data_IF_459106736839
#
_entry.id   IF_459106736839
#
_cell.length_a   1.000
_cell.length_b   1.000
_cell.length_c   1.000
_cell.angle_alpha   90.00
_cell.angle_beta   90.00
_cell.angle_gamma   90.00
#
_symmetry.space_group_name_H-M   'P 1'
#
loop_
_entity.id
_entity.type
_entity.pdbx_description
1 polymer ?
#
# COMPACT_ATOMS: atom_id res chain seq x y z
N UNK A 1 -38.19 -19.31 16.62
CA UNK A 1 -36.90 -19.31 17.50
C UNK A 1 -36.08 -20.43 16.90
N UNK A 2 -36.35 -21.91 16.68
CA UNK A 2 -35.49 -22.50 16.61
C UNK A 2 -34.20 -22.54 15.13
N UNK A 3 -34.97 -22.71 14.12
CA UNK A 3 -34.67 -21.91 12.77
C UNK A 3 -33.17 -21.21 12.89
N UNK A 4 -33.00 -20.55 13.81
CA UNK A 4 -31.78 -19.88 13.64
C UNK A 4 -30.87 -20.23 14.39
N UNK A 5 -30.83 -21.62 15.28
CA UNK A 5 -29.74 -21.87 15.90
C UNK A 5 -28.94 -22.99 15.33
N UNK A 6 -28.95 -23.05 13.98
CA UNK A 6 -28.33 -23.75 12.49
C UNK A 6 -27.14 -22.63 11.79
N UNK A 7 -27.62 -21.18 12.29
CA UNK A 7 -27.53 -20.85 11.13
C UNK A 7 -25.95 -20.10 11.49
N UNK A 8 -25.07 -20.28 10.65
CA UNK A 8 -23.68 -19.72 11.02
C UNK A 8 -23.42 -18.41 11.08
N UNK A 9 -24.28 -17.20 10.81
CA UNK A 9 -24.76 -15.92 10.84
C UNK A 9 -25.29 -15.49 10.47
N UNK A 10 -26.01 -14.58 11.08
CA UNK A 10 -27.40 -13.68 11.00
C UNK A 10 -26.76 -12.66 10.81
N UNK A 11 -27.63 -11.99 10.19
CA UNK A 11 -27.49 -10.45 8.96
C UNK A 11 -29.20 -10.05 9.20
N UNK A 12 -29.23 -8.83 10.19
CA UNK A 12 -30.06 -8.04 10.40
C UNK A 12 -29.95 -6.37 9.10
N UNK A 13 -31.16 -6.22 8.62
CA UNK A 13 -30.86 -5.01 8.16
C UNK A 13 -31.74 -4.05 8.96
N UNK A 14 -31.20 -3.27 9.27
CA UNK A 14 -31.88 -1.87 9.79
C UNK A 14 -32.10 -0.25 9.12
N UNK A 15 -33.32 0.11 8.76
CA UNK A 15 -33.70 0.74 8.18
C UNK A 15 -32.95 2.13 8.71
N UNK A 16 -32.24 3.28 8.83
CA UNK A 16 -32.21 4.61 8.85
C UNK A 16 -33.38 5.04 9.72
N UNK A 17 -34.19 4.93 9.29
CA UNK A 17 -35.13 5.70 10.28
C UNK A 17 -35.78 4.85 11.38
N UNK A 18 -35.39 3.88 11.84
CA UNK A 18 -35.46 3.23 12.91
C UNK A 18 -35.28 3.90 14.15
N UNK A 19 -35.95 3.89 15.64
CA UNK A 19 -36.02 4.66 16.64
C UNK A 19 -34.47 4.16 17.15
N UNK A 20 -33.65 5.38 17.46
CA UNK A 20 -32.72 5.19 18.57
C UNK A 20 -32.25 4.04 19.46
N UNK A 21 -33.41 3.81 20.32
CA UNK A 21 -33.27 2.97 21.43
C UNK A 21 -33.67 2.00 21.33
N UNK A 22 -34.44 0.80 19.98
CA UNK A 22 -34.04 -0.03 19.20
C UNK A 22 -32.77 -0.55 18.41
N UNK A 23 -32.84 0.51 17.61
CA UNK A 23 -31.42 0.50 16.85
C UNK A 23 -30.11 0.35 17.71
N UNK A 24 -30.20 1.11 19.06
CA UNK A 24 -29.33 0.86 20.35
C UNK A 24 -29.35 -0.87 20.77
N UNK A 25 -30.70 -1.60 21.33
CA UNK A 25 -30.54 -2.39 21.40
C UNK A 25 -30.03 -3.80 20.36
N UNK A 26 -30.49 -3.05 19.23
CA UNK A 26 -30.07 -4.32 18.31
C UNK A 26 -28.61 -4.46 18.33
N UNK A 27 -27.91 -3.35 18.01
CA UNK A 27 -26.41 -2.97 17.99
C UNK A 27 -25.42 -3.77 19.22
N UNK A 28 -26.48 -3.95 20.57
CA UNK A 28 -26.10 -4.47 21.35
C UNK A 28 -25.92 -6.15 21.33
N UNK A 29 -26.75 -6.40 20.65
CA UNK A 29 -27.14 -7.91 20.14
C UNK A 29 -26.00 -8.77 19.62
N UNK A 30 -25.31 -7.92 18.27
CA UNK A 30 -24.41 -8.30 17.53
C UNK A 30 -22.86 -8.09 17.20
N UNK A 31 -22.32 -8.52 16.68
CA UNK A 31 -20.90 -8.15 16.77
C UNK A 31 -20.34 -7.20 16.13
N UNK A 32 -20.81 -7.28 14.64
CA UNK A 32 -20.63 -5.84 13.87
C UNK A 32 -21.35 -5.17 13.15
N UNK A 33 -21.26 -4.16 12.96
CA UNK A 33 -22.19 -2.91 12.09
C UNK A 33 -21.63 -2.67 11.34
N UNK A 34 -22.18 -2.88 10.03
CA UNK A 34 -22.24 -2.26 8.48
C UNK A 34 -22.65 -1.00 8.36
N UNK A 35 -22.27 0.52 8.41
CA UNK A 35 -23.29 1.57 8.13
C UNK A 35 -22.94 1.89 6.84
N UNK A 36 -24.12 1.93 5.98
CA UNK A 36 -24.02 2.24 4.38
C UNK A 36 -23.91 3.86 4.21
N UNK A 37 -23.49 4.20 3.60
CA UNK A 37 -23.20 6.28 3.35
C UNK A 37 -23.35 6.72 2.19
N UNK A 38 -23.93 7.27 1.83
CA UNK A 38 -23.80 7.70 0.32
C UNK A 38 -23.31 9.30 0.84
N UNK A 39 -22.01 10.23 -0.10
CA UNK A 39 -21.71 11.81 0.40
C UNK A 39 -22.88 12.25 0.53
N UNK A 40 -23.81 12.48 0.17
CA UNK A 40 -24.83 13.48 0.06
C UNK A 40 -25.64 12.93 1.16
N UNK A 41 -25.28 12.29 2.10
CA UNK A 41 -26.07 11.69 3.36
C UNK A 41 -25.31 11.64 4.77
N UNK A 42 -23.41 11.99 4.29
CA UNK A 42 -22.81 12.68 5.39
C UNK A 42 -22.89 12.86 6.73
N UNK A 43 -23.63 13.89 6.73
CA UNK A 43 -24.36 14.74 7.69
C UNK A 43 -25.17 13.85 8.37
N UNK A 44 -26.33 13.77 7.91
CA UNK A 44 -27.27 12.64 8.17
C UNK A 44 -26.72 11.48 8.99
N UNK A 45 -25.48 10.81 8.72
CA UNK A 45 -24.75 9.60 9.35
C UNK A 45 -24.77 10.21 10.09
N UNK A 46 -24.07 11.36 10.03
CA UNK A 46 -23.06 11.42 11.92
C UNK A 46 -24.21 11.96 12.72
N UNK A 47 -25.32 13.06 12.73
CA UNK A 47 -26.13 12.60 13.42
C UNK A 47 -26.94 11.68 13.94
N UNK A 48 -26.71 10.98 12.76
CA UNK A 48 -27.67 9.59 13.33
C UNK A 48 -25.93 8.81 14.52
N UNK A 49 -25.14 8.54 13.82
CA UNK A 49 -23.77 7.83 14.97
C UNK A 49 -23.91 8.55 16.36
N UNK A 50 -23.88 10.38 16.32
CA UNK A 50 -23.98 10.63 17.53
C UNK A 50 -25.30 10.52 18.55
N UNK A 51 -26.55 10.42 17.72
CA UNK A 51 -27.80 9.94 18.68
C UNK A 51 -27.70 8.75 19.24
N UNK A 52 -26.68 7.98 18.47
CA UNK A 52 -26.38 6.29 18.88
C UNK A 52 -25.63 6.48 20.37
N UNK A 53 -24.82 7.63 20.96
CA UNK A 53 -23.81 7.33 21.31
C UNK A 53 -22.62 6.85 21.20
N UNK A 54 -22.11 6.40 19.76
CA UNK A 54 -21.53 5.46 19.75
C UNK A 54 -19.68 5.78 20.33
N UNK A 55 -19.43 7.03 20.39
CA UNK A 55 -18.32 7.11 20.99
C UNK A 55 -18.32 6.75 22.64
N UNK A 56 -19.48 7.59 23.30
CA UNK A 56 -19.58 7.02 24.71
C UNK A 56 -19.77 5.57 24.92
N UNK A 57 -19.82 4.95 24.19
CA UNK A 57 -20.49 3.21 24.14
C UNK A 57 -19.40 2.60 23.94
N UNK A 58 -18.18 2.84 23.76
CA UNK A 58 -16.77 2.06 23.06
C UNK A 58 -17.25 1.42 21.44
N UNK A 59 -18.23 1.64 21.03
CA UNK A 59 -18.39 1.09 19.79
C UNK A 59 -17.83 1.28 18.00
N UNK A 60 -16.80 1.80 18.51
CA UNK A 60 -16.39 2.30 17.22
C UNK A 60 -15.45 1.10 16.60
N UNK A 61 -14.97 0.31 16.97
CA UNK A 61 -14.43 -0.94 16.53
C UNK A 61 -15.41 -1.93 16.29
N UNK A 62 -16.31 -1.60 16.43
CA UNK A 62 -17.71 -2.70 16.21
C UNK A 62 -18.02 -2.35 14.99
N UNK A 63 -18.12 -0.60 14.53
CA UNK A 63 -18.57 -0.22 13.21
C UNK A 63 -18.03 0.49 12.13
N UNK A 64 -18.30 -0.46 11.02
CA UNK A 64 -17.78 -0.27 9.85
C UNK A 64 -18.74 0.60 8.80
N UNK A 65 -17.83 1.78 8.12
CA UNK A 65 -18.64 2.99 7.26
C UNK A 65 -18.50 2.20 5.73
N UNK A 66 -19.39 1.95 5.12
CA UNK A 66 -18.97 1.33 3.65
C UNK A 66 -19.88 2.64 2.39
N UNK A 67 -19.28 3.31 2.23
CA UNK A 67 -18.77 3.93 1.76
C UNK A 67 -19.91 4.14 0.25
N UNK A 68 -20.58 3.98 -0.73
CA UNK A 68 -21.62 4.27 -1.77
C UNK A 68 -21.20 4.76 -2.68
N UNK A 69 -20.12 4.48 -3.36
CA UNK A 69 -19.61 6.02 -4.76
C UNK A 69 -20.10 5.39 -5.80
N UNK A 70 -19.87 6.42 -6.42
CA UNK A 70 -20.84 6.35 -7.98
C UNK A 70 -19.42 5.58 -8.75
N UNK A 71 -19.80 5.56 -9.94
CA UNK A 71 -19.02 4.84 -11.24
C UNK A 71 -17.83 5.91 -11.30
N UNK A 72 -17.93 7.00 -11.26
CA UNK A 72 -16.98 7.97 -11.88
C UNK A 72 -16.42 8.63 -10.49
N UNK A 73 -16.66 8.43 -9.26
CA UNK A 73 -15.92 8.44 -7.80
C UNK A 73 -14.59 7.49 -7.62
N UNK A 74 -13.30 7.72 -7.60
CA UNK A 74 -12.32 6.38 -7.97
C UNK A 74 -12.15 6.58 -6.09
N UNK A 75 -12.32 7.84 -5.13
CA UNK A 75 -12.30 7.75 -3.61
C UNK A 75 -13.04 8.18 -3.24
N UNK A 76 -13.63 8.20 -1.56
CA UNK A 76 -14.84 8.29 -0.97
C UNK A 76 -14.16 10.22 -0.49
N UNK A 77 -15.54 10.39 -0.40
CA UNK A 77 -15.44 12.06 0.30
C UNK A 77 -14.68 12.22 1.52
N UNK A 78 -14.26 13.17 1.85
CA UNK A 78 -13.01 13.56 2.76
C UNK A 78 -13.84 14.04 3.93
N UNK A 79 -14.60 12.91 4.79
CA UNK A 79 -15.44 13.12 5.81
C UNK A 79 -15.02 12.91 7.34
N UNK A 80 -13.75 13.36 7.66
CA UNK A 80 -13.13 13.21 8.99
C UNK A 80 -13.96 12.80 10.31
N UNK A 81 -15.21 13.49 10.44
CA UNK A 81 -15.77 13.52 11.57
C UNK A 81 -16.71 12.54 11.34
N UNK A 82 -16.92 11.73 10.31
CA UNK A 82 -17.55 10.08 10.34
C UNK A 82 -16.82 9.30 10.60
N UNK A 83 -15.47 9.45 10.58
CA UNK A 83 -14.33 8.18 10.65
C UNK A 83 -14.10 8.55 12.45
N UNK A 84 -14.65 9.41 12.74
CA UNK A 84 -14.54 8.75 14.59
C UNK A 84 -15.04 8.06 14.79
N UNK A 85 -16.85 7.94 14.30
CA UNK A 85 -17.26 6.86 14.73
C UNK A 85 -17.12 5.64 14.21
N UNK A 86 -15.81 5.27 13.39
CA UNK A 86 -16.14 3.29 13.12
C UNK A 86 -14.58 3.42 13.45
N UNK A 87 -14.32 1.76 13.16
CA UNK A 87 -13.19 1.51 13.40
C UNK A 87 -12.29 1.74 12.06
N UNK A 88 -12.92 1.23 10.80
CA UNK A 88 -13.00 0.71 9.53
C UNK A 88 -14.02 1.09 9.03
N UNK A 89 -13.15 1.82 7.64
CA UNK A 89 -13.88 1.89 5.79
C UNK A 89 -13.82 1.08 4.98
N UNK A 90 -14.91 1.41 4.05
CA UNK A 90 -14.90 0.45 2.68
C UNK A 90 -15.68 1.22 1.57
N UNK A 91 -14.89 1.07 0.80
CA UNK A 91 -15.08 2.06 -0.70
C UNK A 91 -15.89 1.16 -1.31
N UNK A 92 -17.31 0.95 -1.68
CA UNK A 92 -18.33 0.17 -2.90
C UNK A 92 -18.81 0.90 -4.10
N UNK A 93 -18.20 1.08 -5.07
CA UNK A 93 -18.78 1.46 -6.68
C UNK A 93 -20.09 0.79 -6.51
N UNK A 94 -21.00 1.49 -6.72
CA UNK A 94 -22.39 1.27 -7.21
C UNK A 94 -22.59 1.44 -8.83
N UNK A 95 -22.59 0.51 -9.29
CA UNK A 95 -22.79 -0.25 -10.67
C UNK A 95 -24.05 -0.64 -10.97
N UNK A 96 -24.50 -0.43 -12.42
CA UNK A 96 -25.63 -1.08 -13.08
C UNK A 96 -25.45 -2.32 -13.58
N UNK A 97 -24.17 -2.79 -13.86
CA UNK A 97 -23.92 -3.82 -14.21
C UNK A 97 -23.40 -4.67 -13.20
N UNK A 98 -23.41 -6.11 -12.91
CA UNK A 98 -22.34 -6.66 -12.34
C UNK A 98 -20.87 -6.34 -12.55
N UNK A 99 -19.95 -6.25 -11.25
CA UNK A 99 -18.82 -5.31 -11.09
C UNK A 99 -18.03 -5.99 -11.93
N UNK A 100 -17.09 -5.99 -13.11
CA UNK A 100 -15.93 -6.86 -13.98
C UNK A 100 -14.97 -7.24 -12.68
N UNK A 101 -15.03 -8.60 -12.13
CA UNK A 101 -13.97 -9.31 -11.38
C UNK A 101 -12.52 -9.01 -11.54
N UNK A 102 -11.75 -8.41 -10.91
CA UNK A 102 -10.09 -8.31 -10.95
C UNK A 102 -9.93 -6.81 -11.47
N UNK A 103 -10.99 -5.75 -10.80
CA UNK A 103 -10.51 -4.09 -10.26
C UNK A 103 -10.52 -3.77 -8.94
N UNK A 104 -9.66 -2.64 -8.71
CA UNK A 104 -9.69 -2.17 -6.89
C UNK A 104 -10.59 -1.66 -6.76
N UNK A 105 -11.32 -1.55 -7.38
CA UNK A 105 -12.68 -0.57 -7.32
C UNK A 105 -13.99 -1.41 -7.08
N UNK A 106 -14.09 -2.13 -7.91
CA UNK A 106 -15.17 -3.49 -8.28
C UNK A 106 -15.16 -4.18 -6.90
N UNK A 107 -13.53 -4.41 -6.37
CA UNK A 107 -13.21 -5.42 -4.89
C UNK A 107 -13.96 -4.80 -3.88
N UNK A 108 -14.64 -3.81 -3.66
CA UNK A 108 -14.91 -2.97 -2.16
C UNK A 108 -15.88 -3.84 -1.26
N UNK A 109 -16.67 -4.71 -2.08
CA UNK A 109 -17.48 -5.73 -1.52
C UNK A 109 -17.02 -6.98 -0.94
N UNK A 110 -16.16 -7.11 -1.62
CA UNK A 110 -15.45 -8.51 -1.11
C UNK A 110 -14.31 -8.13 -0.29
N UNK A 111 -13.71 -6.56 -0.09
CA UNK A 111 -13.16 -6.33 1.47
C UNK A 111 -13.98 -6.49 2.23
N UNK A 112 -15.22 -5.82 2.14
CA UNK A 112 -16.18 -5.98 3.43
C UNK A 112 -16.36 -7.78 3.70
N UNK A 113 -17.10 -8.46 2.81
CA UNK A 113 -16.95 -9.83 3.21
C UNK A 113 -15.59 -10.31 4.21
N UNK A 114 -14.04 -10.43 3.50
CA UNK A 114 -13.35 -10.50 3.95
C UNK A 114 -13.17 -10.21 5.91
N UNK A 115 -13.66 -8.72 5.85
CA UNK A 115 -13.57 -7.85 7.19
C UNK A 115 -14.47 -8.66 8.20
N UNK A 116 -16.05 -8.54 7.62
CA UNK A 116 -17.04 -9.86 8.33
C UNK A 116 -16.80 -11.02 8.53
N UNK A 117 -15.51 -12.07 7.98
CA UNK A 117 -14.86 -13.07 8.31
C UNK A 117 -13.92 -13.04 8.78
N UNK A 118 -13.50 -12.11 9.33
CA UNK A 118 -12.27 -12.05 10.63
C UNK A 118 -10.87 -11.80 9.14
N UNK A 119 -11.18 -11.96 8.09
CA UNK A 119 -9.82 -12.02 7.02
C UNK A 119 -9.43 -10.60 7.15
N UNK A 120 -7.48 -10.51 6.50
CA UNK A 120 -7.70 -8.90 6.39
C UNK A 120 -6.48 -9.84 5.45
N UNK A 121 -6.85 -9.58 4.02
CA UNK A 121 -4.74 -9.76 3.15
C UNK A 121 -4.34 -8.34 3.18
N UNK A 122 -2.96 -8.39 3.66
CA UNK A 122 -1.97 -7.39 3.55
C UNK A 122 -0.85 -7.61 2.36
N UNK A 123 -0.81 -6.55 1.86
CA UNK A 123 0.46 -6.66 0.80
C UNK A 123 1.86 -5.19 1.53
N UNK A 124 2.84 -5.88 1.89
CA UNK A 124 4.09 -5.31 2.36
C UNK A 124 4.76 -4.91 0.98
N UNK A 125 5.32 -4.21 1.00
CA UNK A 125 5.84 -3.07 -0.69
C UNK A 125 7.24 -2.77 -0.31
N UNK A 126 7.94 -3.52 -0.91
CA UNK A 126 9.73 -2.88 -0.37
C UNK A 126 10.20 -1.61 -0.86
N UNK A 127 10.84 -0.44 -0.63
CA UNK A 127 11.72 -0.16 -1.51
C UNK A 127 13.04 -0.38 -2.30
N UNK A 128 13.00 -0.13 -3.23
CA UNK A 128 13.68 -0.27 -4.10
C UNK A 128 13.86 0.85 -5.56
N UNK A 129 13.86 1.80 -5.24
CA UNK A 129 13.63 2.84 -6.32
C UNK A 129 13.34 2.80 -7.92
N UNK A 130 13.78 2.81 -8.54
CA UNK A 130 12.98 1.84 -9.92
C UNK A 130 13.10 1.00 -10.17
N UNK A 131 13.34 0.02 -8.90
CA UNK A 131 13.15 -1.30 -9.36
C UNK A 131 11.75 -1.60 -8.76
N UNK A 132 10.94 -1.18 -7.69
CA UNK A 132 9.76 -0.57 -7.37
C UNK A 132 9.08 -0.94 -7.93
N UNK A 133 8.84 -0.56 -9.53
CA UNK A 133 8.25 -0.64 -10.82
C UNK A 133 7.66 -1.96 -10.68
N UNK A 134 8.29 -3.01 -10.28
CA UNK A 134 7.79 -4.26 -9.97
C UNK A 134 6.44 -4.58 -9.45
N UNK A 135 6.57 -4.04 -8.50
CA UNK A 135 5.36 -3.84 -7.48
C UNK A 135 4.05 -3.60 -7.84
N UNK A 136 4.04 -2.96 -9.59
CA UNK A 136 2.85 -2.73 -10.41
C UNK A 136 2.53 -4.15 -10.73
N UNK A 137 3.57 -4.82 -11.36
CA UNK A 137 2.88 -6.34 -12.22
C UNK A 137 3.03 -7.54 -10.94
N UNK A 138 3.08 -7.24 -9.90
CA UNK A 138 2.46 -8.34 -8.79
C UNK A 138 1.21 -8.02 -8.23
N UNK A 139 1.21 -6.57 -8.34
CA UNK A 139 -0.47 -6.47 -8.05
C UNK A 139 -1.12 -6.85 -8.67
N UNK A 140 -1.00 -6.33 -10.35
CA UNK A 140 -1.87 -6.53 -11.29
C UNK A 140 -1.92 -8.21 -11.33
N UNK A 141 -1.26 -9.00 -11.18
CA UNK A 141 -1.34 -10.44 -11.26
C UNK A 141 -2.18 -11.14 -9.86
N UNK A 142 -1.90 -10.17 -8.54
CA UNK A 142 -2.85 -10.68 -7.92
C UNK A 142 -4.45 -10.70 -7.94
N UNK A 143 -4.65 -9.29 -8.17
CA UNK A 143 -5.32 -8.55 -8.94
C UNK A 143 -6.41 -9.53 -9.98
N UNK A 144 -5.74 -10.32 -10.79
CA UNK A 144 -6.36 -10.74 -12.16
C UNK A 144 -6.10 -12.50 -11.50
N UNK A 145 -5.99 -12.64 -10.49
CA UNK A 145 -6.04 -14.02 -9.92
C UNK A 145 -7.09 -14.34 -8.99
N UNK A 146 -7.73 -13.15 -8.43
CA UNK A 146 -8.89 -12.83 -7.57
C UNK A 146 -8.31 -12.62 -6.16
N UNK A 147 -7.65 -12.46 -6.22
CA UNK A 147 -6.57 -12.10 -5.12
C UNK A 147 -6.82 -10.67 -4.41
N UNK A 148 -8.05 -10.54 -3.61
CA UNK A 148 -8.24 -9.11 -3.27
C UNK A 148 -7.54 -8.42 -1.99
N UNK A 149 -6.96 -7.86 -2.10
CA UNK A 149 -5.94 -6.81 -1.46
C UNK A 149 -7.18 -6.01 -0.53
N UNK A 150 -6.58 -6.63 1.44
CA UNK A 150 -7.48 -5.45 2.15
C UNK A 150 -6.63 -4.40 2.67
N UNK A 151 -5.33 -4.57 2.61
CA UNK A 151 -4.56 -3.18 3.21
C UNK A 151 -3.16 -3.24 2.44
N UNK A 152 -2.52 -2.28 2.48
CA UNK A 152 -1.17 -2.33 1.43
C UNK A 152 -0.23 -1.35 2.89
N UNK A 153 0.65 -1.57 3.20
CA UNK A 153 1.81 -1.26 3.70
C UNK A 153 3.10 -0.73 2.31
N UNK A 154 3.72 0.29 2.52
CA UNK A 154 4.90 0.50 1.25
C UNK A 154 5.45 1.49 1.94
N UNK A 155 7.07 1.01 1.79
CA UNK A 155 8.22 2.08 2.24
C UNK A 155 9.09 2.50 0.80
N UNK A 156 8.78 3.72 0.66
CA UNK A 156 10.07 4.02 -0.49
C UNK A 156 9.33 3.92 -1.87
N UNK A 157 9.54 3.28 -2.52
CA UNK A 157 9.22 2.74 -4.08
C UNK A 157 7.62 1.95 -4.04
N UNK A 158 7.97 1.14 -2.48
CA UNK A 158 6.66 0.42 -2.18
C UNK A 158 5.22 1.34 -1.71
N UNK A 159 5.77 2.31 -0.99
CA UNK A 159 4.59 3.46 -0.71
C UNK A 159 4.76 3.95 -2.13
N UNK A 160 5.43 4.38 -3.17
CA UNK A 160 4.98 5.45 -4.15
C UNK A 160 3.76 4.23 -4.92
N UNK A 161 3.85 3.05 -5.51
CA UNK A 161 3.93 2.30 -6.30
C UNK A 161 1.99 1.60 -5.83
N UNK A 162 2.33 1.42 -4.21
CA UNK A 162 1.28 0.90 -3.56
C UNK A 162 0.02 2.39 -2.91
N UNK A 163 0.53 3.27 -3.01
CA UNK A 163 -0.82 4.33 -2.92
C UNK A 163 -1.03 4.70 -4.41
N UNK A 164 -0.51 4.58 -5.54
CA UNK A 164 -1.04 4.69 -6.78
C UNK A 164 -1.94 3.84 -6.72
N UNK A 165 -1.56 2.48 -6.67
CA UNK A 165 -2.75 1.87 -7.12
C UNK A 165 -3.68 1.24 -5.74
N UNK A 166 -3.59 1.75 -4.95
CA UNK A 166 -5.00 1.84 -3.64
C UNK A 166 -5.83 3.13 -4.05
N UNK A 167 -5.49 3.82 -4.85
CA UNK A 167 -6.44 4.78 -5.38
C UNK A 167 -7.22 4.07 -6.66
N UNK A 168 -7.01 3.26 -7.39
CA UNK A 168 -7.90 2.44 -7.83
C UNK A 168 -7.53 2.70 -9.49
N UNK A 169 -6.19 3.03 -9.73
CA UNK A 169 -5.13 3.65 -10.87
C UNK A 169 -4.77 2.23 -11.04
N UNK A 170 -5.50 2.15 -12.72
CA UNK A 170 -4.55 0.14 -13.21
C UNK A 170 -3.53 0.21 -13.26
N UNK A 171 -2.85 -0.73 -13.13
CA UNK A 171 -1.16 -1.03 -13.32
C UNK A 171 -0.56 -0.63 -14.36
N UNK A 172 -1.02 -1.13 -15.44
CA UNK A 172 -0.21 -0.87 -16.74
C UNK A 172 -0.53 0.75 -17.60
N UNK A 173 -1.63 1.35 -16.98
CA UNK A 173 -1.49 2.66 -17.30
C UNK A 173 -0.39 2.88 -16.63
N UNK A 174 -0.39 3.25 -14.80
CA UNK A 174 0.84 3.42 -13.93
C UNK A 174 2.25 3.07 -14.37
N UNK A 175 2.78 1.75 -14.81
CA UNK A 175 3.68 1.85 -15.66
C UNK A 175 4.09 2.92 -16.68
N UNK A 176 3.21 2.50 -17.42
CA UNK A 176 3.46 3.79 -18.69
C UNK A 176 3.49 4.92 -18.37
N UNK A 177 2.47 5.47 -17.53
CA UNK A 177 2.73 6.88 -16.92
C UNK A 177 4.36 6.89 -16.53
N UNK A 178 4.64 6.26 -15.13
CA UNK A 178 5.81 6.22 -14.90
C UNK A 178 6.90 6.11 -15.50
N UNK A 179 6.95 5.74 -16.82
CA UNK A 179 8.39 5.29 -18.08
C UNK A 179 8.15 6.95 -18.47
N UNK A 180 7.35 7.28 -18.49
CA UNK A 180 6.73 8.91 -19.66
C UNK A 180 7.29 9.77 -18.40
N UNK A 181 6.67 9.80 -17.64
CA UNK A 181 6.94 11.12 -16.41
C UNK A 181 8.19 10.87 -15.92
N UNK A 182 8.78 9.84 -15.47
CA UNK A 182 10.49 9.75 -15.20
C UNK A 182 11.10 9.55 -15.97
N UNK A 183 11.07 10.07 -17.54
CA UNK A 183 11.52 10.06 -18.59
C UNK A 183 12.77 10.99 -18.57
N UNK A 184 14.27 10.60 -18.67
CA UNK A 184 15.36 12.38 -18.41
C UNK A 184 14.63 13.18 -20.03
N UNK A 185 14.84 14.35 -19.62
CA UNK A 185 15.41 15.06 -21.27
C UNK A 185 16.57 14.64 -22.31
N UNK A 186 16.07 15.15 -23.25
CA UNK A 186 17.25 14.62 -24.19
C UNK A 186 18.81 15.22 -23.30
N UNK A 187 18.71 16.50 -22.83
CA UNK A 187 20.30 16.66 -22.16
C UNK A 187 20.58 15.72 -21.31
N UNK A 188 19.84 15.24 -20.66
CA UNK A 188 20.46 14.51 -19.32
C UNK A 188 20.40 12.75 -20.39
N UNK A 189 20.02 12.53 -21.17
CA UNK A 189 20.24 11.26 -22.18
C UNK A 189 21.79 10.69 -22.67
N UNK A 190 22.44 12.48 -22.99
CA UNK A 190 23.73 12.57 -23.55
C UNK A 190 24.47 12.51 -22.47
N UNK A 191 24.47 13.04 -21.16
CA UNK A 191 25.09 12.84 -20.25
C UNK A 191 25.97 11.93 -19.97
N UNK A 192 27.36 11.54 -19.39
CA UNK A 192 27.77 10.61 -18.79
C UNK A 192 26.72 10.17 -17.21
N UNK A 193 26.13 9.33 -17.07
CA UNK A 193 25.45 8.56 -15.81
C UNK A 193 24.13 9.91 -15.71
N UNK A 194 23.67 10.04 -16.87
CA UNK A 194 22.65 11.28 -16.80
C UNK A 194 21.54 10.88 -15.99
N UNK A 195 21.07 9.30 -16.06
CA UNK A 195 19.77 9.15 -15.28
C UNK A 195 20.25 9.67 -13.77
N UNK A 196 20.88 9.11 -13.04
CA UNK A 196 21.57 10.08 -11.98
C UNK A 196 21.21 11.56 -11.52
N UNK A 197 21.95 11.94 -12.48
CA UNK A 197 22.24 13.49 -12.43
C UNK A 197 20.48 14.18 -12.47
N UNK A 198 20.02 13.13 -13.60
CA UNK A 198 17.92 13.77 -13.54
C UNK A 198 17.33 13.45 -12.34
N UNK A 199 17.93 12.45 -11.99
CA UNK A 199 17.04 11.79 -10.45
C UNK A 199 17.27 13.09 -9.55
N UNK A 200 18.63 13.17 -9.41
CA UNK A 200 19.11 14.45 -8.39
C UNK A 200 18.22 15.72 -8.46
N UNK A 201 18.15 16.06 -9.83
CA UNK A 201 17.61 17.41 -10.22
C UNK A 201 15.66 17.05 -9.86
N UNK A 202 15.50 16.38 -10.29
CA UNK A 202 14.15 15.94 -9.73
C UNK A 202 13.61 16.42 -8.19
N UNK A 203 14.87 15.49 -7.52
CA UNK A 203 14.68 15.76 -6.05
C UNK A 203 14.44 17.17 -5.33
N UNK A 204 16.01 17.64 -6.09
CA UNK A 204 16.50 19.05 -5.59
C UNK A 204 15.82 20.13 -5.79
N UNK A 205 14.52 19.88 -7.03
CA UNK A 205 13.69 21.02 -7.49
C UNK A 205 12.25 20.71 -6.79
N UNK A 206 11.82 19.57 -6.15
CA UNK A 206 10.69 18.87 -5.66
C UNK A 206 9.55 18.70 -6.85
N UNK A 207 9.98 18.09 -8.05
CA UNK A 207 9.19 17.92 -9.14
C UNK A 207 8.72 16.16 -9.36
N UNK A 208 8.66 15.76 -8.09
CA UNK A 208 8.02 14.67 -7.56
C UNK A 208 6.58 15.04 -6.90
N UNK A 209 6.56 16.29 -6.57
CA UNK A 209 5.00 17.15 -5.61
C UNK A 209 4.33 17.22 -7.06
N UNK A 210 4.23 17.43 -7.88
CA UNK A 210 3.26 18.13 -9.10
C UNK A 210 3.56 17.11 -10.25
N UNK A 211 4.26 16.11 -10.15
CA UNK A 211 3.87 14.80 -10.54
C UNK A 211 3.30 13.65 -10.52
N UNK A 212 3.16 13.49 -8.98
CA UNK A 212 2.67 12.98 -8.18
C UNK A 212 1.02 13.82 -7.78
N UNK A 213 0.36 14.45 -8.04
CA UNK A 213 -0.72 15.23 -7.70
C UNK A 213 -1.42 15.20 -9.04
N UNK A 214 -0.74 14.61 -9.84
CA UNK A 214 -1.51 14.35 -11.92
C UNK A 214 -1.93 13.13 -11.30
N UNK A 215 -1.11 12.09 -10.47
CA UNK A 215 -2.12 10.78 -9.87
C UNK A 215 -2.99 10.56 -8.91
N UNK A 216 -2.81 11.36 -7.89
CA UNK A 216 -3.37 11.17 -6.68
C UNK A 216 -3.60 12.63 -5.99
N UNK A 217 -3.92 13.45 -7.31
CA UNK A 217 -4.94 15.12 -6.83
C UNK A 217 -4.25 15.34 -5.21
N UNK A 218 -5.44 15.99 -4.58
CA UNK A 218 -5.11 16.40 -3.60
C UNK A 218 -6.26 15.34 -2.83
N UNK A 219 -5.97 13.69 -2.66
CA UNK A 219 -6.45 12.61 -2.16
C UNK A 219 -5.80 13.06 -1.03
N UNK A 220 -6.42 11.96 0.28
CA UNK A 220 -6.18 11.73 1.41
C UNK A 220 -5.73 10.27 1.25
N UNK A 221 -4.77 10.11 2.07
CA UNK A 221 -4.41 8.14 2.69
C UNK A 221 -5.97 7.67 2.80
N UNK A 222 -6.81 7.99 3.36
CA UNK A 222 -8.14 7.51 4.09
C UNK A 222 -9.21 7.34 3.28
N UNK A 223 -9.25 8.26 2.13
CA UNK A 223 -9.89 8.65 1.20
C UNK A 223 -9.95 7.26 0.02
N UNK A 224 -8.52 6.24 -0.29
CA UNK A 224 -8.42 5.40 -1.43
C UNK A 224 -8.96 4.24 -0.87
N UNK A 225 -9.36 4.05 -2.56
CA UNK A 225 -10.74 2.45 -2.45
C UNK A 225 -9.95 1.66 -1.61
N UNK A 226 -8.14 1.52 -1.57
CA UNK A 226 -7.48 0.03 -0.52
C UNK A 226 -6.60 1.49 0.81
N UNK A 227 -6.98 0.73 2.21
CA UNK A 227 -6.41 1.15 3.08
C UNK A 227 -4.33 1.31 3.01
N UNK A 228 -4.34 2.44 2.53
CA UNK A 228 -2.68 2.02 2.31
C UNK A 228 -1.98 3.39 3.47
N UNK A 229 -0.85 2.35 3.66
CA UNK A 229 0.23 2.86 5.06
C UNK A 229 1.57 3.02 4.14
N UNK A 230 2.43 4.39 4.54
CA UNK A 230 3.47 4.99 4.19
C UNK A 230 4.44 4.97 5.48
N UNK A 231 5.68 4.20 5.26
CA UNK A 231 6.29 4.30 5.97
C UNK A 231 7.92 5.16 5.70
N UNK A 232 7.80 5.91 6.64
CA UNK A 232 8.84 6.86 6.44
C UNK A 232 9.91 6.87 8.12
N UNK A 233 10.58 7.33 7.91
CA UNK A 233 12.06 7.19 9.04
C UNK A 233 12.27 9.00 9.72
N UNK A 234 11.59 8.81 11.17
CA UNK A 234 12.07 10.39 11.69
C UNK A 234 13.42 10.28 12.05
N UNK A 235 14.56 10.82 11.77
CA UNK A 235 15.84 11.14 12.29
C UNK A 235 16.36 11.63 13.62
N UNK A 236 14.53 12.78 13.87
CA UNK A 236 14.98 13.05 15.62
C UNK A 236 14.95 11.99 16.79
N UNK A 237 13.68 10.99 16.75
CA UNK A 237 13.66 9.92 17.33
C UNK A 237 14.53 8.70 17.03
N UNK A 238 14.89 8.59 15.25
CA UNK A 238 15.31 7.25 15.09
C UNK A 238 14.28 6.34 14.84
N UNK A 239 13.07 6.35 15.09
CA UNK A 239 11.97 5.84 14.85
C UNK A 239 11.04 5.54 13.45
N UNK A 240 10.65 4.51 12.98
CA UNK A 240 9.69 4.22 11.49
C UNK A 240 8.72 5.01 12.15
N UNK A 241 8.24 5.83 11.50
CA UNK A 241 6.23 6.54 11.33
C UNK A 241 5.70 5.91 10.38
N UNK A 242 4.54 5.93 10.67
CA UNK A 242 3.12 5.16 9.71
C UNK A 242 2.07 6.26 9.45
N UNK A 243 2.33 6.39 8.29
CA UNK A 243 1.18 7.46 7.45
C UNK A 243 -0.02 6.77 7.07
N UNK A 244 -1.10 6.49 7.73
CA UNK A 244 -2.23 5.58 7.70
C UNK A 244 -3.41 7.13 7.49
N UNK A 245 -3.13 8.47 7.61
CA UNK A 245 -3.53 9.20 7.13
C UNK A 245 -3.31 11.05 7.02
N UNK A 246 -3.65 11.83 6.10
CA UNK A 246 -3.23 12.96 5.68
C UNK A 246 -2.96 12.67 4.03
N UNK A 247 -2.51 13.96 3.69
CA UNK A 247 -2.13 14.04 2.23
C UNK A 247 -1.53 12.87 1.55
N UNK A 248 -2.13 12.44 0.98
CA UNK A 248 -1.57 10.94 -0.19
C UNK A 248 0.02 11.28 -0.42
N UNK A 249 -0.35 12.87 -1.23
CA UNK A 249 1.18 12.62 -2.29
C UNK A 249 1.75 13.13 -0.97
N UNK A 250 1.86 14.09 -0.07
CA UNK A 250 3.18 14.38 1.12
C UNK A 250 3.46 13.18 1.81
N UNK A 251 2.41 12.23 1.92
CA UNK A 251 2.95 10.99 2.92
C UNK A 251 4.21 10.21 2.15
N UNK A 252 3.83 10.08 0.26
CA UNK A 252 4.90 8.90 -0.33
C UNK A 252 6.40 9.88 -0.73
N UNK A 253 5.74 11.99 -0.62
CA UNK A 253 7.10 12.28 -0.42
C UNK A 253 8.52 11.95 0.63
N UNK A 254 7.23 12.02 1.75
CA UNK A 254 8.17 11.75 2.76
C UNK A 254 8.81 10.11 3.25
N UNK A 255 8.17 9.46 2.72
CA UNK A 255 8.95 8.07 2.22
C UNK A 255 10.01 7.68 1.07
N UNK A 256 9.65 8.57 0.08
CA UNK A 256 10.52 8.71 -1.28
C UNK A 256 12.01 9.30 -0.72
N UNK A 257 12.23 10.09 0.38
CA UNK A 257 13.09 11.31 0.88
C UNK A 257 14.29 10.55 1.09
N UNK A 258 15.07 10.11 0.07
CA UNK A 258 16.47 9.46 0.18
C UNK A 258 17.22 10.38 0.19
N UNK A 259 18.23 10.08 1.55
CA UNK A 259 19.43 10.79 2.07
C UNK A 259 20.40 10.58 1.30
N UNK A 260 21.49 12.24 1.18
CA UNK A 260 21.94 12.12 0.34
C UNK A 260 21.60 12.94 -1.07
N UNK A 261 20.22 12.26 -1.68
CA UNK A 261 19.49 13.50 -2.69
C UNK A 261 18.82 14.46 -2.25
N UNK A 262 18.36 14.49 -0.95
CA UNK A 262 17.31 15.71 -0.51
C UNK A 262 17.56 15.73 0.76
N UNK A 263 17.33 17.02 1.41
CA UNK A 263 17.21 17.15 2.50
C UNK A 263 16.20 17.02 3.64
N UNK A 264 15.97 16.33 4.94
CA UNK A 264 15.02 15.97 5.74
C UNK A 264 13.55 16.96 5.45
N UNK A 265 12.03 16.39 5.53
CA UNK A 265 11.03 16.99 5.37
C UNK A 265 11.19 17.01 7.20
N UNK A 266 10.98 18.47 6.91
CA UNK A 266 10.59 18.87 8.40
C UNK A 266 9.40 19.15 8.90
N UNK A 267 8.57 18.28 9.47
CA UNK A 267 7.02 18.59 9.84
C UNK A 267 6.53 18.02 11.41
N UNK A 268 5.88 18.78 12.01
CA UNK A 268 5.26 18.40 13.15
C UNK A 268 6.40 18.23 14.53
N UNK A 269 7.48 18.94 14.38
CA UNK A 269 8.71 18.08 14.99
C UNK A 269 9.75 17.18 14.74
N UNK A 270 9.13 16.44 13.77
CA UNK A 270 10.04 15.37 13.13
C UNK A 270 10.81 15.84 11.96
N UNK A 271 12.17 15.06 11.84
CA UNK A 271 12.93 15.46 10.55
C UNK A 271 12.79 13.70 9.54
N UNK A 272 11.78 14.08 8.69
CA UNK A 272 11.15 13.11 7.87
C UNK A 272 12.38 12.74 6.52
N UNK A 273 12.87 11.19 6.80
CA UNK A 273 13.82 10.52 5.44
C UNK A 273 12.81 9.24 5.31
N UNK A 274 13.27 9.04 3.77
CA UNK A 274 13.18 7.27 3.74
C UNK A 274 13.29 6.27 4.66
N UNK A 275 12.15 5.47 4.62
CA UNK A 275 11.68 4.71 5.65
C UNK A 275 12.61 3.39 5.43
N UNK A 276 13.35 3.10 4.15
CA UNK A 276 13.92 1.75 4.10
C UNK A 276 15.42 1.69 5.28
N UNK A 277 15.43 3.13 5.69
CA UNK A 277 16.53 2.72 6.86
C UNK A 277 16.33 2.20 8.07
N UNK A 278 15.18 1.63 8.12
CA UNK A 278 14.69 1.33 9.64
C UNK A 278 13.79 -0.26 8.86
N UNK A 279 12.92 0.08 8.20
CA UNK A 279 11.89 -0.80 7.60
C UNK A 279 11.39 -1.06 6.29
N UNK A 280 12.07 -1.44 5.52
CA UNK A 280 12.58 -1.77 4.01
C UNK A 280 10.63 -2.42 3.06
N UNK A 281 10.82 -3.44 4.26
CA UNK A 281 9.62 -4.17 3.80
C UNK A 281 8.48 -4.71 5.07
N UNK A 282 7.76 -3.65 5.33
CA UNK A 282 6.74 -3.02 6.15
C UNK A 282 5.73 -4.28 6.50
N UNK A 283 5.83 -5.33 6.40
CA UNK A 283 5.43 -6.72 6.94
C UNK A 283 4.56 -6.45 8.48
N UNK A 284 5.67 -6.20 9.26
CA UNK A 284 5.23 -6.19 10.72
C UNK A 284 4.15 -5.22 10.80
N UNK A 285 3.94 -4.05 10.13
CA UNK A 285 3.38 -3.00 10.46
C UNK A 285 1.91 -3.12 10.45
N UNK A 286 1.64 -4.35 8.77
CA UNK A 286 0.20 -4.77 8.43
C UNK A 286 -0.32 -5.66 9.82
N UNK A 287 0.95 -6.50 10.16
CA UNK A 287 0.11 -7.55 11.22
C UNK A 287 -0.14 -6.42 12.29
N UNK A 288 0.75 -5.51 12.75
CA UNK A 288 -0.19 -4.38 13.93
C UNK A 288 -1.19 -3.68 13.77
N UNK A 289 -1.78 -4.07 12.41
CA UNK A 289 -2.74 -3.02 11.65
C UNK A 289 -3.94 -4.66 11.77
N UNK A 290 -3.56 -5.60 11.98
CA UNK A 290 -4.39 -6.77 12.31
C UNK A 290 -4.92 -7.83 10.88
N UNK A 291 -3.51 -7.55 10.22
CA UNK A 291 -3.73 -8.06 8.95
C UNK A 291 -3.17 -9.82 9.21
N UNK A 292 -4.19 -10.79 8.87
CA UNK A 292 -4.28 -12.17 9.40
C UNK A 292 -3.48 -13.15 8.08
N UNK A 293 -3.13 -12.93 6.76
CA UNK A 293 -2.92 -13.10 6.07
C UNK A 293 -1.88 -11.82 5.16
N UNK A 294 0.01 -12.08 5.58
CA UNK A 294 0.85 -10.86 4.86
C UNK A 294 1.31 -11.55 3.68
N UNK A 295 1.84 -10.84 2.53
CA UNK A 295 2.24 -11.08 1.42
C UNK A 295 3.08 -10.16 1.30
N UNK A 296 4.49 -10.59 1.44
CA UNK A 296 5.58 -9.38 1.09
C UNK A 296 6.93 -9.78 0.11
N UNK A 297 6.42 -8.28 -0.70
CA UNK A 297 7.49 -8.03 -2.36
C UNK A 297 8.74 -7.46 -1.58
N UNK A 298 9.39 -8.28 -2.13
CA UNK A 298 11.07 -7.88 -2.07
C UNK A 298 11.76 -7.37 -2.82
N UNK A 299 12.27 -6.05 -3.64
CA UNK A 299 12.88 -5.63 -4.93
C UNK A 299 13.86 -5.17 -4.62
N UNK A 300 14.91 -5.86 -3.67
CA UNK A 300 16.02 -6.00 -3.32
C UNK A 300 16.98 -6.77 -4.25
N UNK A 301 17.97 -5.98 -4.96
CA UNK A 301 18.93 -7.35 -5.77
C UNK A 301 19.69 -7.87 -4.79
N UNK A 302 19.79 -8.67 -5.49
CA UNK A 302 21.09 -9.75 -4.99
C UNK A 302 22.54 -9.13 -4.57
N UNK A 303 22.99 -8.85 -3.54
CA UNK A 303 24.67 -8.29 -3.26
C UNK A 303 25.61 -8.78 -4.38
N UNK A 304 25.89 -7.77 -5.12
CA UNK A 304 26.56 -7.88 -5.96
C UNK A 304 28.16 -8.23 -5.30
N UNK A 305 28.58 -9.55 -5.55
CA UNK A 305 29.85 -9.54 -4.77
C UNK A 305 31.36 -8.98 -5.76
N UNK A 306 31.41 -7.44 -5.89
CA UNK A 306 32.20 -6.43 -6.29
C UNK A 306 31.49 -5.08 -5.92
N UNK A 307 33.18 -4.39 -5.64
CA UNK A 307 32.06 -3.37 -5.07
C UNK A 307 33.55 -2.78 -5.38
N UNK A 308 33.71 -0.92 -6.27
CA UNK A 308 34.45 -0.43 -7.33
C UNK A 308 35.82 -1.57 -7.47
N UNK A 309 35.51 -2.72 -8.26
CA UNK A 309 36.26 -3.10 -8.88
C UNK A 309 37.11 -4.32 -7.55
N UNK A 310 36.92 -4.03 -6.49
CA UNK A 310 37.38 -5.00 -5.86
C UNK A 310 36.29 -6.37 -5.79
N UNK A 311 37.13 -7.32 -5.27
CA UNK A 311 36.02 -8.57 -4.72
C UNK A 311 36.60 -9.40 -3.51
N UNK A 312 35.70 -10.05 -2.81
CA UNK A 312 36.42 -11.13 -1.71
C UNK A 312 37.48 -11.81 -1.80
N UNK A 313 38.79 -11.82 -1.21
CA UNK A 313 39.92 -12.29 -1.93
C UNK A 313 40.91 -12.45 -2.54
N UNK A 314 40.78 -11.13 -3.84
CA UNK A 314 41.65 -10.84 -4.82
C UNK A 314 42.46 -9.25 -4.07
N UNK A 315 44.05 -9.37 -4.06
CA UNK A 315 44.60 -8.55 -4.20
C UNK A 315 44.24 -6.80 -4.76
N UNK A 316 44.20 -6.10 -3.68
CA UNK A 316 43.41 -5.05 -4.05
C UNK A 316 44.49 -4.87 -5.78
N UNK A 317 43.49 -4.67 -6.79
CA UNK A 317 44.01 -4.08 -8.10
C UNK A 317 44.22 -2.54 -7.65
N UNK A 318 45.32 -1.96 -8.67
CA UNK A 318 45.33 -0.03 -8.68
C UNK A 318 44.15 0.47 -9.16
N UNK A 319 42.41 0.01 -8.16
CA UNK A 319 41.15 0.48 -8.62
C UNK A 319 40.98 1.64 -7.61
N UNK A 320 40.43 2.62 -8.44
CA UNK A 320 39.93 3.87 -7.77
C UNK A 320 39.07 3.59 -6.58
N UNK A 321 39.73 4.67 -5.13
CA UNK A 321 39.24 4.80 -3.91
C UNK A 321 37.49 4.70 -4.76
N UNK A 322 36.69 4.15 -3.55
CA UNK A 322 35.07 4.35 -3.74
C UNK A 322 34.90 5.80 -3.07
N UNK A 323 34.31 6.65 -3.84
CA UNK A 323 33.59 8.31 -3.59
C UNK A 323 32.87 8.07 -1.98
N UNK A 324 32.85 9.31 -1.52
CA UNK A 324 32.13 9.33 -0.22
C UNK A 324 30.74 8.74 -0.37
N UNK A 325 29.85 9.30 -1.33
CA UNK A 325 28.79 8.85 -1.49
C UNK A 325 28.45 7.91 -2.56
N UNK A 326 29.39 6.74 -2.63
CA UNK A 326 29.66 5.67 -3.01
C UNK A 326 29.41 4.61 -2.03
N UNK A 327 30.44 4.77 -1.36
CA UNK A 327 30.42 4.20 0.13
C UNK A 327 28.72 4.66 0.77
N UNK A 328 28.23 5.31 1.02
CA UNK A 328 27.19 6.00 1.91
C UNK A 328 26.14 4.65 1.15
N UNK A 329 25.70 4.95 -0.03
CA UNK A 329 25.18 4.47 -0.89
C UNK A 329 25.21 2.65 -0.67
N UNK A 330 26.40 2.40 -1.00
CA UNK A 330 26.96 0.93 -0.65
C UNK A 330 26.35 0.64 0.64
N UNK A 331 26.69 0.92 1.59
CA UNK A 331 26.18 0.86 3.49
C UNK A 331 24.63 0.50 2.94
N UNK A 332 23.86 1.79 2.62
CA UNK A 332 22.57 1.44 2.68
C UNK A 332 22.25 0.37 2.21
N UNK A 333 22.71 -0.13 0.92
CA UNK A 333 21.77 -1.30 0.48
C UNK A 333 22.65 -2.63 0.87
N UNK A 334 23.79 -2.34 1.81
CA UNK A 334 24.40 -3.64 2.81
C UNK A 334 23.03 -3.48 4.17
N UNK A 335 23.24 -2.52 4.93
CA UNK A 335 22.07 -2.24 5.05
C UNK A 335 20.96 -2.93 5.06
N UNK A 336 20.34 -2.18 4.68
CA UNK A 336 18.70 -2.55 3.77
C UNK A 336 18.66 -4.19 3.21
N UNK A 337 20.00 -5.08 3.05
CA UNK A 337 19.65 -6.33 2.50
C UNK A 337 19.77 -7.42 3.74
N UNK A 338 20.90 -6.69 4.65
CA UNK A 338 20.39 -7.13 5.79
C UNK A 338 19.52 -7.06 7.54
N UNK A 339 18.99 -6.29 7.20
CA UNK A 339 17.32 -5.61 7.63
C UNK A 339 16.34 -6.77 6.97
N UNK A 340 16.08 -6.90 5.29
CA UNK A 340 15.38 -7.83 4.21
C UNK A 340 15.20 -9.21 5.47
N UNK A 341 17.02 -9.61 5.22
CA UNK A 341 16.86 -10.82 5.61
C UNK A 341 16.61 -11.37 6.89
N UNK A 342 15.99 -10.90 7.97
CA UNK A 342 15.38 -10.76 8.96
C UNK A 342 13.81 -10.02 9.11
N UNK A 343 13.54 -8.68 8.39
CA UNK A 343 12.31 -7.74 8.53
C UNK A 343 11.26 -8.44 7.41
N UNK A 344 11.52 -9.47 6.48
CA UNK A 344 10.59 -10.61 5.86
C UNK A 344 9.22 -10.83 6.55
N UNK A 345 9.50 -11.36 7.69
CA UNK A 345 9.02 -11.98 9.15
C UNK A 345 8.22 -11.13 9.22
N UNK A 346 6.79 -11.02 9.15
CA UNK A 346 5.93 -12.21 9.84
C UNK A 346 5.24 -12.26 8.48
N UNK A 347 5.67 -12.17 7.12
CA UNK A 347 5.19 -12.55 6.22
C UNK A 347 4.92 -14.23 5.75
N UNK A 348 3.73 -14.65 5.24
CA UNK A 348 3.03 -15.72 4.88
C UNK A 348 3.69 -16.31 3.61
N UNK A 349 3.47 -15.44 2.72
CA UNK A 349 4.51 -15.77 1.20
C UNK A 349 5.29 -13.90 1.56
N UNK A 350 6.47 -14.69 0.66
CA UNK A 350 7.77 -13.61 -0.45
C UNK A 350 7.15 -13.45 -1.67
N UNK A 351 7.54 -12.42 -2.15
CA UNK A 351 7.00 -12.31 -3.62
C UNK A 351 8.34 -11.90 -4.15
N UNK A 352 9.84 -12.68 -4.89
CA UNK A 352 10.89 -12.02 -5.14
C UNK A 352 11.53 -11.63 -6.41
N UNK A 353 11.09 -10.65 -7.07
CA UNK A 353 11.43 -10.49 -8.54
C UNK A 353 12.22 -10.47 -8.84
N UNK A 354 12.97 -10.80 -9.95
CA UNK A 354 14.54 -10.94 -10.24
C UNK A 354 14.86 -9.67 -11.09
N UNK A 355 15.34 -8.44 -10.22
CA UNK A 355 15.45 -7.18 -10.47
C UNK A 355 16.51 -6.90 -10.71
N UNK A 356 17.63 -8.29 -10.87
CA UNK A 356 18.90 -7.79 -11.35
C UNK A 356 19.50 -7.68 -12.35
N UNK A 357 20.49 -6.43 -12.27
CA UNK A 357 20.71 -5.92 -13.91
C UNK A 357 20.08 -4.96 -14.09
N UNK A 358 18.78 -3.86 -13.41
CA UNK A 358 18.27 -3.09 -13.21
C UNK A 358 19.39 -2.06 -12.19
N UNK A 359 19.43 -0.51 -12.78
CA UNK A 359 19.89 0.44 -11.73
C UNK A 359 18.62 1.14 -11.25
N UNK A 360 18.96 1.83 -10.06
CA UNK A 360 17.78 2.04 -9.05
C UNK A 360 17.34 3.38 -9.85
N UNK A 361 18.04 4.17 -10.53
CA UNK A 361 17.26 4.90 -11.35
C UNK A 361 17.31 4.84 -12.79
N UNK A 362 16.47 3.29 -13.27
CA UNK A 362 15.91 3.43 -14.77
C UNK A 362 14.81 3.11 -14.94
N UNK A 363 13.92 4.14 -14.14
CA UNK A 363 12.62 4.62 -14.26
C UNK A 363 11.59 3.99 -15.59
N UNK A 364 12.13 5.12 -16.67
CA UNK A 364 12.08 4.35 -17.64
C UNK A 364 11.38 2.94 -18.28
N UNK A 365 11.99 2.00 -17.52
CA UNK A 365 11.83 0.49 -17.86
C UNK A 365 11.04 0.05 -17.34
N UNK A 366 9.99 0.70 -16.37
CA UNK A 366 9.27 0.51 -15.98
C UNK A 366 8.10 -0.65 -15.89
N UNK A 367 8.03 -0.40 -17.57
CA UNK A 367 7.10 -1.75 -18.14
C UNK A 367 7.92 -3.14 -18.00
N UNK A 368 8.71 -3.14 -18.10
CA UNK A 368 9.77 -4.20 -18.40
C UNK A 368 10.19 -5.06 -16.88
N UNK A 369 10.16 -4.15 -15.82
CA UNK A 369 10.11 -4.44 -14.59
C UNK A 369 8.61 -4.63 -13.85
N UNK A 370 7.47 -4.23 -14.77
CA UNK A 370 6.22 -4.90 -13.72
C UNK A 370 5.98 -6.24 -14.48
N UNK A 371 6.65 -6.61 -15.85
CA UNK A 371 6.64 -7.86 -16.46
C UNK A 371 7.13 -8.96 -15.79
N UNK A 372 8.60 -8.30 -14.94
CA UNK A 372 9.16 -9.30 -14.26
C UNK A 372 8.21 -9.45 -12.99
N UNK A 373 7.95 -8.22 -12.30
CA UNK A 373 7.26 -8.83 -10.99
C UNK A 373 5.67 -9.18 -11.58
N UNK A 374 5.07 -9.55 -13.05
CA UNK A 374 4.04 -10.26 -12.72
C UNK A 374 4.67 -11.51 -12.66
N UNK A 375 5.49 -12.11 -13.60
CA UNK A 375 5.98 -13.16 -13.83
C UNK A 375 6.38 -13.92 -12.32
N UNK A 376 6.92 -13.23 -11.33
CA UNK A 376 7.34 -13.87 -10.19
C UNK A 376 6.35 -13.74 -8.98
N UNK A 377 4.71 -12.96 -9.48
CA UNK A 377 3.74 -13.24 -8.57
C UNK A 377 2.98 -14.51 -8.99
N UNK A 378 3.30 -14.90 -10.42
CA UNK A 378 2.65 -16.03 -11.28
C UNK A 378 3.07 -17.28 -10.65
N UNK A 379 4.60 -17.30 -9.97
CA UNK A 379 5.00 -18.25 -9.49
C UNK A 379 4.16 -19.35 -8.02
N UNK A 380 4.44 -17.51 -7.62
CA UNK A 380 3.42 -17.92 -6.31
C UNK A 380 2.36 -17.63 -6.01
N UNK A 381 1.36 -17.34 -6.70
CA UNK A 381 0.01 -17.62 -7.07
C UNK A 381 -0.96 -19.01 -6.64
N UNK A 382 -0.24 -20.29 -7.10
CA UNK A 382 -0.39 -21.31 -6.55
C UNK A 382 -0.93 -21.96 -5.38
N UNK A 383 0.65 -21.35 -4.31
CA UNK A 383 1.09 -21.18 -2.78
C UNK A 383 0.17 -20.23 -1.97
N UNK A 384 -0.01 -19.33 -2.88
CA UNK A 384 -0.99 -18.10 -1.94
C UNK A 384 -2.60 -18.52 -1.86
N UNK A 385 -3.30 -18.93 -2.89
CA UNK A 385 -4.20 -19.76 -3.01
C UNK A 385 -4.08 -21.01 -1.98
N UNK A 386 -3.21 -21.67 -2.12
CA UNK A 386 -3.57 -22.96 -1.72
C UNK A 386 -3.59 -22.35 0.60
N UNK A 387 -2.98 -21.43 0.72
CA UNK A 387 -3.02 -20.96 2.34
C UNK A 387 -4.37 -20.26 2.55
N UNK A 388 -4.72 -19.37 1.22
CA UNK A 388 -6.11 -18.84 1.91
C UNK A 388 -6.96 -19.79 1.36
N UNK A 389 -7.26 -20.79 1.02
CA UNK A 389 -8.61 -22.23 0.85
C UNK A 389 -7.73 -22.79 2.64
N UNK A 390 -6.63 -22.48 3.20
CA UNK A 390 -6.34 -23.02 4.47
C UNK A 390 -6.96 -22.04 5.51
N UNK A 391 -7.05 -20.80 5.10
CA UNK A 391 -7.64 -19.89 6.32
C UNK A 391 -8.89 -20.18 6.14
N UNK A 392 -9.64 -20.39 5.21
CA UNK A 392 -10.91 -20.40 5.05
C UNK A 392 -11.54 -20.77 3.67
N UNK A 393 -11.61 -22.01 3.64
CA UNK A 393 -12.28 -23.06 3.03
C UNK A 393 -13.64 -22.59 2.33
N UNK A 394 -14.69 -21.79 3.16
CA UNK A 394 -15.61 -21.22 2.51
C UNK A 394 -15.74 -20.09 1.69
N UNK A 395 -15.02 -19.50 2.14
CA UNK A 395 -14.44 -18.27 1.40
C UNK A 395 -13.87 -18.47 -0.04
N UNK A 396 -12.43 -19.18 0.07
CA UNK A 396 -11.58 -18.88 -0.99
C UNK A 396 -12.17 -20.48 -1.60
N UNK A 397 -12.71 -20.50 -2.20
CA UNK A 397 -13.04 -21.57 -3.76
C UNK A 397 -12.55 -21.51 -4.74
N UNK A 398 -11.26 -21.92 -4.65
CA UNK A 398 -10.20 -21.50 -6.12
C UNK A 398 -10.22 -22.78 -6.51
N UNK A 399 -10.78 -23.04 -8.14
CA UNK A 399 -10.92 -23.74 -9.18
C UNK A 399 -9.51 -24.61 -9.00
N UNK A 400 -9.56 -25.70 -8.69
CA UNK A 400 -8.56 -27.24 -8.15
C UNK A 400 -7.89 -26.85 -10.02
#
# INVERSE_FOLDING_TARGET
>A
MTEWLDATRIIFDIRGTMPSERAVRMMQLVDRVVYFVRDSESDDAIRRLQSLEVPTRGWRDKISIAWILKGDQPVAPNVPNLRDFAGRDFKIVETESAPSPGTVLANGLERLVHDLRGIRIGVALGGGAARGMSHLGVLKALEQHGIVVDMIAGTSAGALTGTVYASGLDCDFSANRFSTDLQPSWLFRHMPKGNHWFLLYQYRRGRFDPMLRKYLHQWRLEQLAIPCLSVTVDLVSGQSVVRERGDAVNSVLESINLPVLSIPICRDGQALIDGGLVNNIPADVLVSMGCNFVIAVSVTAKMEKQFCDMTPGSPNPRGKNPSTLQTILRSMLVQNHSLNAHGVQPADVVIEPDVTGFDLTEFMRAKELAAIGEKAALEQIPKIKQLLTRLDSQLFRFDA
#
